data_IF_916968952159
#
_entry.id   IF_916968952159
#
_cell.length_a   1.000
_cell.length_b   1.000
_cell.length_c   1.000
_cell.angle_alpha   90.00
_cell.angle_beta   90.00
_cell.angle_gamma   90.00
#
_symmetry.space_group_name_H-M   'P 1'
#
loop_
_entity.id
_entity.type
_entity.pdbx_description
1 polymer ?
#
# COMPACT_ATOMS: atom_id res chain seq x y z
N UNK A 1 -2.64 -17.17 -38.47
CA UNK A 1 -1.71 -17.53 -37.92
C UNK A 1 0.15 -17.08 -37.99
N UNK A 2 0.88 -17.21 -38.49
CA UNK A 2 2.40 -16.63 -38.15
C UNK A 2 2.01 -14.98 -37.90
N UNK A 3 1.43 -14.49 -38.83
CA UNK A 3 1.33 -12.93 -38.20
C UNK A 3 0.58 -12.35 -37.43
N UNK A 4 -0.35 -12.95 -36.88
CA UNK A 4 -0.97 -12.88 -35.49
C UNK A 4 -0.29 -13.07 -34.33
N UNK A 5 0.61 -14.33 -34.36
CA UNK A 5 1.70 -14.47 -33.36
C UNK A 5 3.31 -13.79 -33.41
N UNK A 6 3.53 -13.28 -34.18
CA UNK A 6 4.49 -12.43 -34.57
C UNK A 6 4.08 -10.84 -33.45
N UNK A 7 2.97 -10.24 -34.20
CA UNK A 7 2.10 -9.13 -33.71
C UNK A 7 2.01 -8.97 -32.40
N UNK A 8 1.13 -10.47 -31.59
CA UNK A 8 0.95 -10.78 -30.54
C UNK A 8 2.43 -10.78 -29.33
N UNK A 9 3.43 -11.30 -29.54
CA UNK A 9 5.04 -11.37 -29.41
C UNK A 9 5.57 -9.93 -29.15
N UNK A 10 5.13 -9.00 -30.19
CA UNK A 10 6.31 -7.73 -30.52
C UNK A 10 5.01 -7.10 -29.54
N UNK A 11 4.10 -6.97 -29.31
CA UNK A 11 3.29 -6.21 -28.33
C UNK A 11 3.19 -6.58 -26.95
N UNK A 12 3.75 -7.59 -26.89
CA UNK A 12 3.82 -8.14 -25.52
C UNK A 12 5.43 -7.79 -24.51
N UNK A 13 6.26 -8.02 -25.39
CA UNK A 13 7.45 -7.28 -25.76
C UNK A 13 7.62 -5.57 -25.41
N UNK A 14 6.77 -4.77 -25.43
CA UNK A 14 6.65 -3.55 -25.53
C UNK A 14 5.94 -3.77 -24.15
N UNK A 15 5.13 -4.19 -24.04
CA UNK A 15 4.60 -4.22 -22.92
C UNK A 15 5.15 -4.58 -21.82
N UNK A 16 6.39 -5.31 -21.86
CA UNK A 16 7.43 -5.41 -20.41
C UNK A 16 8.33 -4.53 -20.79
N UNK A 17 8.72 -3.58 -21.71
CA UNK A 17 9.60 -2.92 -21.67
C UNK A 17 8.98 -1.62 -20.69
N UNK A 18 7.05 -1.05 -21.42
CA UNK A 18 6.55 0.10 -20.22
C UNK A 18 6.67 -0.30 -18.86
N UNK A 19 6.60 -1.91 -18.50
CA UNK A 19 6.92 -1.56 -16.85
C UNK A 19 7.53 -1.84 -16.96
N UNK A 20 8.58 -2.08 -17.47
CA UNK A 20 10.17 -1.73 -16.49
C UNK A 20 10.23 -0.17 -16.55
N UNK A 21 9.92 0.38 -17.82
CA UNK A 21 9.89 2.20 -17.26
C UNK A 21 9.06 2.48 -16.18
N UNK A 22 8.26 2.00 -15.99
CA UNK A 22 6.87 2.38 -14.62
C UNK A 22 7.72 2.27 -13.56
N UNK A 23 8.60 0.99 -13.60
CA UNK A 23 9.38 0.52 -12.08
C UNK A 23 10.56 1.89 -12.21
N UNK A 24 11.49 1.55 -13.39
CA UNK A 24 12.30 2.37 -13.10
C UNK A 24 12.43 3.73 -12.78
N UNK A 25 10.88 4.41 -13.23
CA UNK A 25 10.68 6.27 -12.90
C UNK A 25 9.66 5.45 -11.55
N UNK A 26 9.24 4.71 -10.49
CA UNK A 26 8.43 4.47 -9.76
C UNK A 26 7.44 4.88 -10.05
N UNK A 27 6.69 5.03 -11.11
CA UNK A 27 5.40 5.91 -11.41
C UNK A 27 4.30 4.82 -11.24
N UNK A 28 3.35 5.61 -10.61
CA UNK A 28 1.67 5.09 -10.24
C UNK A 28 1.04 5.08 -11.88
N UNK A 29 0.37 4.18 -11.74
CA UNK A 29 -0.29 4.00 -13.03
C UNK A 29 -1.99 2.61 -12.76
N UNK A 30 -2.93 3.30 -13.39
CA UNK A 30 -4.03 1.99 -13.48
C UNK A 30 -4.16 1.15 -13.79
N UNK A 31 -4.65 0.01 -12.85
CA UNK A 31 -5.21 -1.61 -13.91
C UNK A 31 -6.30 -1.79 -13.61
N UNK A 32 -6.96 -2.08 -14.64
CA UNK A 32 -8.25 -3.26 -14.40
C UNK A 32 -8.43 -4.30 -13.93
N UNK A 33 -9.28 -4.69 -12.88
CA UNK A 33 -9.25 -5.72 -12.11
C UNK A 33 -10.07 -6.66 -13.04
N UNK A 34 -9.55 -7.93 -13.16
CA UNK A 34 -10.32 -9.16 -14.07
C UNK A 34 -11.19 -9.57 -13.33
N UNK A 35 -10.25 -10.43 -11.48
CA UNK A 35 -10.63 -11.34 -11.54
C UNK A 35 -10.04 -11.30 -9.87
N UNK A 36 -10.62 -12.22 -8.53
CA UNK A 36 -10.13 -11.73 -7.49
C UNK A 36 -10.52 -13.67 -7.10
N UNK A 37 -9.11 -13.78 -6.08
CA UNK A 37 -9.08 -14.61 -5.03
C UNK A 37 -8.89 -14.76 -3.87
N UNK A 38 -8.26 -15.51 -3.10
CA UNK A 38 -8.38 -15.70 -1.36
C UNK A 38 -6.56 -14.76 -1.40
N UNK A 39 -6.02 -15.42 -1.84
CA UNK A 39 -4.53 -14.08 -1.93
C UNK A 39 -4.52 -12.99 -2.76
N UNK A 40 -5.50 -12.27 -3.72
CA UNK A 40 -5.44 -11.23 -3.96
C UNK A 40 -6.38 -10.68 -5.67
N UNK A 41 -5.62 -10.20 -5.83
CA UNK A 41 -6.58 -9.45 -7.19
C UNK A 41 -5.72 -9.88 -8.56
N UNK A 42 -6.10 -9.92 -9.86
CA UNK A 42 -6.03 -10.17 -10.76
C UNK A 42 -6.42 -9.01 -11.31
N UNK A 43 -5.35 -8.12 -11.98
CA UNK A 43 -4.97 -7.03 -12.85
C UNK A 43 -4.41 -6.69 -14.16
N UNK A 44 -5.15 -5.99 -15.00
CA UNK A 44 -4.61 -5.72 -16.34
C UNK A 44 -3.80 -4.70 -16.64
N UNK A 45 -2.99 -4.77 -17.47
CA UNK A 45 -2.68 -3.35 -17.68
C UNK A 45 -1.96 -3.78 -19.30
N UNK A 46 -2.40 -3.03 -20.12
CA UNK A 46 -2.15 -3.05 -22.04
C UNK A 46 -2.72 -5.03 -22.31
N UNK A 47 -1.62 -5.69 -22.33
CA UNK A 47 -1.55 -7.07 -22.73
C UNK A 47 -0.96 -7.99 -21.84
N UNK A 48 -0.96 -7.35 -20.74
CA UNK A 48 0.20 -7.93 -19.64
C UNK A 48 -1.13 -8.44 -18.51
N UNK A 49 -1.01 -9.55 -17.75
CA UNK A 49 -1.90 -9.25 -16.27
C UNK A 49 -0.97 -10.15 -15.28
N UNK A 50 -1.36 -8.92 -14.18
CA UNK A 50 -0.25 -9.03 -13.14
C UNK A 50 -1.28 -9.88 -11.79
N UNK A 51 -0.64 -9.71 -10.67
CA UNK A 51 -1.13 -9.79 -9.11
C UNK A 51 -1.04 -9.36 -8.31
N UNK A 52 -1.94 -8.63 -7.56
CA UNK A 52 -1.75 -7.77 -6.52
C UNK A 52 -2.34 -8.58 -5.51
N UNK A 53 -1.11 -8.72 -4.44
CA UNK A 53 -1.84 -9.57 -3.48
C UNK A 53 -2.20 -8.96 -2.00
N UNK A 54 -3.30 -9.48 -1.40
CA UNK A 54 -3.69 -9.16 -0.06
C UNK A 54 -2.65 -8.26 0.58
N UNK A 55 -1.71 -8.82 1.01
CA UNK A 55 -0.86 -7.91 1.68
C UNK A 55 -0.03 -6.83 1.07
N UNK A 56 -0.35 -6.57 -0.22
CA UNK A 56 0.45 -5.67 -0.96
C UNK A 56 -0.68 -4.18 -1.72
N UNK A 57 -2.04 -4.42 -0.93
CA UNK A 57 -3.50 -3.67 -0.98
C UNK A 57 -3.30 -2.40 -0.10
N UNK A 58 -3.67 -1.36 -0.55
CA UNK A 58 -3.68 -0.32 0.47
C UNK A 58 -4.97 -0.86 1.76
N UNK A 59 -4.20 -0.34 2.44
CA UNK A 59 -5.23 0.38 3.83
C UNK A 59 -6.92 -0.11 3.33
N UNK A 60 -7.14 0.95 2.66
CA UNK A 60 -8.64 1.15 2.12
C UNK A 60 -9.33 0.20 1.59
N UNK A 61 -8.51 -0.62 0.97
CA UNK A 61 -8.90 -1.91 -0.55
C UNK A 61 -8.18 -3.19 0.71
N UNK A 62 -7.97 -2.79 1.64
CA UNK A 62 -7.29 -4.62 2.38
C UNK A 62 -8.83 -4.84 3.14
N UNK A 63 -9.31 -5.76 2.70
CA UNK A 63 -10.38 -6.73 3.28
C UNK A 63 -10.33 -6.63 4.91
N UNK A 64 -10.98 -5.48 5.54
CA UNK A 64 -10.76 -6.55 7.20
C UNK A 64 -11.99 -7.12 7.71
N UNK A 65 -11.76 -8.41 7.77
CA UNK A 65 -12.05 -9.37 8.70
C UNK A 65 -12.04 -9.73 9.67
N UNK A 66 -12.95 -9.40 11.25
CA UNK A 66 -12.54 -9.60 12.52
C UNK A 66 -12.15 -11.12 12.07
N UNK A 67 -12.50 -12.17 11.40
CA UNK A 67 -12.40 -13.71 11.99
C UNK A 67 -11.34 -14.85 10.31
N UNK A 68 -10.79 -13.87 10.23
CA UNK A 68 -9.79 -14.40 9.15
C UNK A 68 -10.79 -14.53 7.80
N UNK A 69 -11.82 -15.15 8.23
CA UNK A 69 -12.64 -15.66 6.95
C UNK A 69 -12.63 -15.33 5.76
N UNK A 70 -12.34 -16.40 4.95
CA UNK A 70 -12.03 -17.03 3.56
C UNK A 70 -13.10 -16.29 2.56
N UNK A 71 -14.20 -16.70 3.18
CA UNK A 71 -15.31 -16.32 1.97
C UNK A 71 -15.82 -14.87 2.47
N UNK A 72 -15.32 -14.12 3.50
CA UNK A 72 -15.81 -12.62 3.17
C UNK A 72 -14.57 -12.01 2.38
N UNK A 73 -13.63 -12.42 2.69
CA UNK A 73 -12.25 -11.74 1.96
C UNK A 73 -12.54 -11.99 0.59
N UNK A 74 -12.87 -13.19 -0.02
CA UNK A 74 -13.11 -13.16 -1.59
C UNK A 74 -14.25 -12.14 -1.58
N UNK A 75 -15.28 -12.26 -0.86
CA UNK A 75 -16.58 -11.48 -1.39
C UNK A 75 -16.01 -9.76 -1.43
N UNK A 76 -15.57 -9.56 -0.24
CA UNK A 76 -14.79 -7.87 -0.45
C UNK A 76 -13.87 -7.52 -1.54
N UNK A 77 -13.23 -8.64 -2.16
CA UNK A 77 -12.42 -8.66 -3.35
C UNK A 77 -12.75 -8.52 -4.45
N UNK A 78 -13.61 -9.49 -4.88
CA UNK A 78 -14.51 -9.40 -5.73
C UNK A 78 -15.34 -8.12 -5.72
N UNK A 79 -16.12 -7.49 -5.16
CA UNK A 79 -16.48 -5.82 -5.21
C UNK A 79 -15.48 -4.80 -5.92
N UNK A 80 -13.99 -5.21 -5.58
CA UNK A 80 -13.30 -4.66 -6.81
C UNK A 80 -13.42 -4.82 -8.83
N UNK A 81 -13.54 -6.16 -8.76
CA UNK A 81 -13.66 -6.56 -9.88
C UNK A 81 -14.65 -5.57 -10.99
N UNK A 82 -13.51 -5.49 -11.84
CA UNK A 82 -14.24 -4.05 -13.08
C UNK A 82 -13.74 -3.16 -13.20
N UNK A 83 -12.95 -2.58 -11.25
CA UNK A 83 -12.57 -1.61 -11.01
C UNK A 83 -11.56 -1.05 -11.52
N UNK A 84 -11.04 0.13 -11.62
CA UNK A 84 -9.35 0.99 -11.85
C UNK A 84 -8.69 0.97 -10.51
N UNK A 85 -7.63 0.76 -10.48
CA UNK A 85 -6.65 0.20 -9.14
C UNK A 85 -5.62 1.07 -9.36
N UNK A 86 -4.79 2.29 -8.72
CA UNK A 86 -4.06 2.85 -8.84
C UNK A 86 -2.73 1.99 -8.00
N UNK A 87 -1.73 0.93 -8.90
CA UNK A 87 -0.63 0.61 -8.65
C UNK A 87 0.50 1.19 -8.95
N UNK A 88 1.50 0.36 -8.46
CA UNK A 88 2.85 0.19 -9.10
C UNK A 88 3.56 -0.91 -8.66
N UNK A 89 4.81 -1.39 -9.75
CA UNK A 89 4.91 -2.87 -10.02
C UNK A 89 5.97 -2.93 -8.95
N UNK A 90 5.32 -3.90 -7.81
CA UNK A 90 6.17 -4.30 -7.17
C UNK A 90 7.49 -5.02 -7.80
N UNK A 91 6.85 -5.96 -8.45
CA UNK A 91 8.17 -6.91 -9.10
C UNK A 91 7.65 -7.90 -10.42
N UNK A 92 8.68 -7.83 -11.25
CA UNK A 92 8.37 -8.42 -12.59
C UNK A 92 9.70 -9.67 -13.45
N UNK A 93 8.72 -10.13 -14.00
CA UNK A 93 9.78 -11.64 -14.70
C UNK A 93 8.94 -11.59 -16.10
N UNK A 94 9.94 -11.27 -16.89
CA UNK A 94 9.47 -11.36 -18.44
C UNK A 94 9.34 -13.31 -18.84
N UNK A 95 10.57 -13.63 -18.23
CA UNK A 95 10.67 -14.70 -18.44
C UNK A 95 9.49 -15.97 -17.92
N UNK A 96 9.45 -15.75 -16.61
CA UNK A 96 7.95 -16.51 -16.21
C UNK A 96 6.85 -16.04 -16.46
N UNK A 97 6.77 -14.46 -16.87
CA UNK A 97 5.33 -14.00 -17.57
C UNK A 97 4.73 -13.06 -15.89
N UNK A 98 5.68 -13.15 -15.20
CA UNK A 98 5.28 -12.78 -13.79
C UNK A 98 5.28 -11.26 -13.49
N UNK A 99 4.07 -10.56 -13.05
CA UNK A 99 3.72 -9.22 -12.57
C UNK A 99 3.20 -9.10 -11.16
N UNK A 100 4.32 -8.25 -10.42
CA UNK A 100 3.08 -8.44 -9.46
C UNK A 100 3.01 -6.75 -8.86
N UNK A 101 1.94 -6.27 -8.42
CA UNK A 101 1.27 -4.74 -8.19
C UNK A 101 1.47 -4.78 -7.01
N UNK A 102 1.50 -3.30 -6.44
CA UNK A 102 1.67 -2.83 -5.26
C UNK A 102 0.92 -1.48 -4.78
N UNK A 103 -0.16 -1.36 -4.08
CA UNK A 103 -0.86 -0.13 -3.46
C UNK A 103 -0.13 0.22 -2.72
N UNK A 104 0.06 -0.81 -1.51
CA UNK A 104 1.09 -0.20 -1.01
C UNK A 104 2.11 0.71 -0.55
N UNK A 105 3.11 0.92 -1.74
CA UNK A 105 4.07 1.48 -2.22
C UNK A 105 4.08 3.17 -2.43
N UNK A 106 2.30 3.03 -2.76
CA UNK A 106 2.17 4.30 -3.20
C UNK A 106 1.65 5.28 -1.80
N UNK A 107 0.93 4.56 -0.87
CA UNK A 107 0.96 4.63 0.65
C UNK A 107 2.36 5.12 1.17
N UNK A 108 3.33 4.22 1.02
CA UNK A 108 4.53 4.50 1.70
C UNK A 108 5.11 5.62 1.20
N UNK A 109 5.16 6.20 -0.01
CA UNK A 109 5.34 7.54 -0.92
C UNK A 109 4.74 8.56 -0.64
N UNK A 110 3.13 8.63 -0.56
CA UNK A 110 2.47 10.04 0.24
C UNK A 110 3.02 10.08 1.44
N UNK A 111 2.99 8.90 2.60
CA UNK A 111 3.55 9.24 3.60
C UNK A 111 5.27 9.62 3.92
N UNK A 112 5.97 9.35 2.84
CA UNK A 112 7.22 9.62 2.50
C UNK A 112 6.91 11.44 2.22
N UNK A 113 6.25 11.75 1.40
CA UNK A 113 6.43 12.81 0.91
C UNK A 113 5.82 14.13 2.00
N UNK A 114 4.80 13.51 2.85
CA UNK A 114 4.25 14.10 4.04
C UNK A 114 5.32 14.42 4.99
N UNK A 115 5.77 13.08 5.39
CA UNK A 115 7.32 13.89 6.10
C UNK A 115 7.83 14.19 6.01
N UNK A 116 8.55 14.65 4.32
CA UNK A 116 9.59 15.35 4.18
C UNK A 116 8.91 17.31 4.49
N UNK A 117 7.68 17.08 4.69
CA UNK A 117 7.13 18.39 4.98
C UNK A 117 7.22 19.06 5.95
N UNK A 118 7.92 18.57 7.10
CA UNK A 118 7.91 18.45 8.24
C UNK A 118 9.29 18.18 8.76
N UNK A 119 9.99 19.27 9.60
CA UNK A 119 11.29 19.52 9.97
C UNK A 119 11.29 19.58 11.49
N UNK A 120 12.60 18.91 11.85
CA UNK A 120 12.83 18.91 13.47
C UNK A 120 12.99 20.18 13.80
N UNK A 121 11.55 20.49 14.87
CA UNK A 121 11.35 21.74 15.32
C UNK A 121 9.44 21.79 15.52
N UNK A 122 9.22 21.49 13.98
CA UNK A 122 8.11 21.52 13.66
C UNK A 122 6.97 21.24 14.90
N UNK A 123 5.97 22.01 15.56
CA UNK A 123 4.63 21.81 15.78
C UNK A 123 3.53 20.86 15.04
N UNK A 124 3.35 19.64 15.47
CA UNK A 124 1.96 18.75 14.39
C UNK A 124 1.12 18.56 15.62
N UNK A 125 -0.39 18.74 15.27
CA UNK A 125 -0.96 18.05 15.87
C UNK A 125 -1.18 16.40 15.85
N UNK A 126 -1.13 15.91 17.01
CA UNK A 126 -1.14 14.40 16.77
C UNK A 126 -2.84 13.71 17.52
N UNK A 127 -2.79 13.03 17.50
CA UNK A 127 -4.10 12.43 18.16
C UNK A 127 -3.34 10.95 19.28
N UNK A 128 -3.45 10.80 20.26
CA UNK A 128 -2.60 9.50 20.72
C UNK A 128 -3.47 8.51 20.75
N UNK A 129 -3.14 7.41 20.21
CA UNK A 129 -3.90 6.08 19.65
C UNK A 129 -3.71 5.09 21.38
N UNK A 130 -2.46 4.99 21.38
CA UNK A 130 -2.46 3.71 22.10
C UNK A 130 -0.78 4.11 23.22
N UNK A 131 -1.12 4.15 24.28
CA UNK A 131 -0.03 4.22 25.62
C UNK A 131 0.81 3.03 25.63
N UNK A 132 1.45 2.51 25.91
CA UNK A 132 2.81 1.47 26.14
C UNK A 132 4.26 2.05 26.75
N UNK A 133 4.30 0.76 27.44
CA UNK A 133 5.01 0.83 28.63
C UNK A 133 7.04 1.81 27.84
N UNK A 134 6.92 1.67 26.79
CA UNK A 134 8.22 1.87 26.42
C UNK A 134 8.37 3.31 25.66
N UNK A 135 6.89 3.75 25.24
CA UNK A 135 6.06 5.14 24.27
C UNK A 135 4.92 5.31 24.17
N UNK A 136 4.50 6.13 23.31
CA UNK A 136 3.14 6.12 23.02
C UNK A 136 2.80 6.35 21.07
N UNK A 137 2.08 5.55 20.62
CA UNK A 137 1.39 5.60 19.73
C UNK A 137 0.54 7.25 19.25
N UNK A 138 0.53 7.48 18.45
CA UNK A 138 0.38 8.61 17.83
C UNK A 138 -0.22 8.88 16.41
N UNK A 139 -1.47 9.27 16.09
CA UNK A 139 -1.51 9.64 14.50
C UNK A 139 -1.93 11.14 14.09
N UNK A 140 -1.21 11.08 13.05
CA UNK A 140 -1.26 12.45 12.45
C UNK A 140 -2.81 12.87 12.29
N UNK A 141 -3.21 13.93 12.69
CA UNK A 141 -4.72 14.51 12.94
C UNK A 141 -5.63 14.48 11.69
N UNK A 142 -4.64 14.93 10.70
CA UNK A 142 -4.76 15.37 9.05
C UNK A 142 -4.37 14.16 7.70
N UNK A 143 -4.06 13.14 8.32
CA UNK A 143 -2.63 12.23 7.51
C UNK A 143 -3.13 11.11 8.18
N UNK A 144 -3.08 9.73 7.16
CA UNK A 144 -2.91 8.70 7.71
C UNK A 144 -1.71 7.83 8.19
N UNK A 145 -0.99 8.56 9.12
CA UNK A 145 0.44 8.31 9.41
C UNK A 145 0.36 8.22 11.13
N UNK A 146 1.47 6.81 11.20
CA UNK A 146 1.29 6.31 12.57
C UNK A 146 2.82 6.68 13.27
N UNK A 147 2.78 7.47 14.56
CA UNK A 147 4.08 7.44 14.67
C UNK A 147 4.79 6.82 15.86
N UNK A 148 5.61 6.27 16.94
CA UNK A 148 6.27 6.36 17.65
C UNK A 148 6.59 7.50 18.56
N UNK A 149 5.76 8.08 19.44
CA UNK A 149 7.02 9.20 20.48
C UNK A 149 7.72 8.12 21.41
N UNK A 150 8.72 7.58 21.32
CA UNK A 150 9.82 7.53 22.67
C UNK A 150 9.15 7.94 23.89
N UNK A 151 9.42 6.83 25.18
CA UNK A 151 9.90 7.47 26.39
C UNK A 151 10.00 8.53 26.87
N UNK A 152 11.50 8.61 26.00
CA UNK A 152 12.97 9.06 26.55
C UNK A 152 12.43 10.53 26.00
N UNK A 153 11.23 10.88 25.16
CA UNK A 153 11.28 12.00 24.25
C UNK A 153 10.16 12.87 25.06
N UNK A 154 9.37 12.23 26.22
CA UNK A 154 8.10 13.07 26.35
C UNK A 154 8.69 13.38 27.83
N UNK A 155 8.73 14.88 28.47
CA UNK A 155 9.26 15.58 29.37
C UNK A 155 8.76 14.94 30.69
N UNK A 156 8.95 14.33 31.57
CA UNK A 156 8.78 13.86 32.39
C UNK A 156 9.13 14.40 33.61
N UNK A 157 8.55 15.14 34.03
CA UNK A 157 8.86 15.66 35.52
C UNK A 157 8.36 14.68 36.84
N UNK A 158 9.77 13.80 37.39
CA UNK A 158 9.62 12.98 38.28
C UNK A 158 8.99 11.88 38.60
N UNK A 159 8.67 11.07 37.67
CA UNK A 159 8.10 9.61 37.45
C UNK A 159 6.40 9.73 37.75
N UNK A 160 5.51 10.52 37.23
CA UNK A 160 4.27 10.20 36.66
C UNK A 160 4.66 9.24 35.54
N UNK A 161 3.23 8.41 35.91
CA UNK A 161 3.21 7.84 34.38
C UNK A 161 2.89 8.23 33.10
N UNK A 162 2.75 8.12 32.66
CA UNK A 162 2.17 8.68 30.91
C UNK A 162 0.82 8.32 30.86
N UNK A 163 0.04 7.83 31.70
CA UNK A 163 -1.52 7.41 31.40
C UNK A 163 -1.41 9.12 31.93
N UNK A 164 -1.07 9.40 32.79
CA UNK A 164 -1.92 10.52 33.84
C UNK A 164 -1.58 11.62 32.86
N UNK A 165 -0.40 11.79 32.66
CA UNK A 165 0.01 12.92 31.67
C UNK A 165 -0.50 13.07 30.10
N UNK A 166 -0.58 11.98 29.16
CA UNK A 166 -1.14 12.16 28.42
C UNK A 166 -2.71 10.99 28.16
N UNK A 167 -3.94 11.62 27.46
CA UNK A 167 -5.21 10.93 27.71
C UNK A 167 -5.05 10.50 26.02
N UNK A 168 -6.05 8.85 25.77
CA UNK A 168 -5.99 8.93 24.54
C UNK A 168 -7.59 9.18 23.94
N UNK A 169 -7.50 10.15 22.57
CA UNK A 169 -8.42 10.83 22.05
C UNK A 169 -7.79 12.15 21.59
#
# INVERSE_FOLDING_TARGET
>A
GFIELALQATLKEASWLKIKELKEKDEKFPILILDANTGGLLGKIDNLTGFLPTSQMSSEHYPKVEDNDKEKILARLKELIGQELMVKVLDFDPSTNKLIFSEKLIELDQAKETLRQFKEGDIVEVIVTRIVDFGVFVKFKNQNIDGLIHISEIPNEKGQKIDEILKEG
#
